data_IF_092593059122
#
_entry.id   IF_092593059122
#
_cell.length_a   1.000
_cell.length_b   1.000
_cell.length_c   1.000
_cell.angle_alpha   90.00
_cell.angle_beta   90.00
_cell.angle_gamma   90.00
#
_symmetry.space_group_name_H-M   'P 1'
#
loop_
_entity.id
_entity.type
_entity.pdbx_description
1 polymer ?
#
# COMPACT_ATOMS: atom_id res chain seq x y z
N UNK A 1 0.83 50.98 3.17
CA UNK A 1 0.69 48.97 2.77
C UNK A 1 1.69 48.93 1.15
N UNK A 2 2.77 48.48 1.17
CA UNK A 2 3.42 48.20 -0.04
C UNK A 2 2.54 46.69 -0.74
N UNK A 3 2.18 46.69 -2.27
CA UNK A 3 1.47 45.66 -2.88
C UNK A 3 2.44 44.88 -3.10
N UNK A 4 3.67 45.12 -3.35
CA UNK A 4 4.93 44.33 -3.87
C UNK A 4 5.01 43.26 -2.57
N UNK A 5 5.42 43.57 -1.17
CA UNK A 5 5.50 42.95 -0.25
C UNK A 5 4.11 41.59 -0.06
N UNK A 6 2.83 42.38 -0.36
CA UNK A 6 1.33 41.09 -0.32
C UNK A 6 1.91 40.36 -1.30
N UNK A 7 2.03 40.60 -2.40
CA UNK A 7 2.10 39.76 -3.79
C UNK A 7 3.88 38.62 -3.42
N UNK A 8 4.43 39.15 -2.63
CA UNK A 8 5.73 38.41 -2.40
C UNK A 8 5.39 37.69 -1.28
N UNK A 9 4.63 37.59 -0.49
CA UNK A 9 3.93 36.42 0.84
C UNK A 9 3.12 36.25 -0.06
N UNK A 10 1.89 36.31 -0.71
CA UNK A 10 1.32 35.28 -1.46
C UNK A 10 2.33 34.04 -2.37
N UNK A 11 3.17 34.56 -2.84
CA UNK A 11 3.91 33.97 -3.83
C UNK A 11 4.86 32.84 -3.00
N UNK A 12 5.52 33.15 -1.55
CA UNK A 12 5.94 32.13 -0.82
C UNK A 12 5.09 31.47 -0.29
N UNK A 13 3.66 31.80 0.25
CA UNK A 13 3.21 30.86 0.56
C UNK A 13 2.99 29.74 -0.64
N UNK A 14 2.41 29.87 -1.74
CA UNK A 14 1.68 29.09 -2.97
C UNK A 14 3.37 27.93 -3.43
N UNK A 15 4.50 28.29 -2.92
CA UNK A 15 5.62 27.91 -3.45
C UNK A 15 5.98 26.73 -2.15
N UNK A 16 5.79 27.62 -0.82
CA UNK A 16 5.67 26.24 0.23
C UNK A 16 4.85 25.29 0.28
N UNK A 17 3.65 25.86 -0.43
CA UNK A 17 1.99 24.54 -0.56
C UNK A 17 2.55 23.81 -2.09
N UNK A 18 3.20 24.09 -2.84
CA UNK A 18 3.49 22.90 -3.81
C UNK A 18 4.77 22.08 -3.29
N UNK A 19 5.80 22.69 -2.41
CA UNK A 19 6.53 21.98 -1.82
C UNK A 19 6.31 20.66 -1.02
N UNK A 20 5.07 21.09 0.05
CA UNK A 20 4.26 20.39 0.92
C UNK A 20 3.94 19.33 -0.19
N UNK A 21 3.00 19.62 -0.85
CA UNK A 21 2.49 18.65 -1.98
C UNK A 21 2.94 17.66 -2.86
N UNK A 22 4.64 18.30 -3.14
CA UNK A 22 5.62 17.21 -3.40
C UNK A 22 6.72 16.01 -2.94
N UNK A 23 6.40 16.67 -1.78
CA UNK A 23 6.43 15.88 -0.73
C UNK A 23 5.46 14.94 0.23
N UNK A 24 4.40 15.03 -0.32
CA UNK A 24 3.71 14.12 0.72
C UNK A 24 3.37 13.42 -0.38
N UNK A 25 3.37 13.67 -2.06
CA UNK A 25 3.67 12.46 -3.10
C UNK A 25 4.79 11.66 -3.04
N UNK A 26 5.51 11.72 -2.74
CA UNK A 26 7.20 11.28 -2.64
C UNK A 26 7.00 10.22 -1.32
N UNK A 27 6.13 10.82 -0.01
CA UNK A 27 6.48 9.59 0.57
C UNK A 27 5.18 8.67 0.35
N UNK A 28 3.99 9.36 -0.58
CA UNK A 28 3.12 8.53 -0.57
C UNK A 28 3.67 6.77 -1.69
N UNK A 29 4.94 7.52 -2.83
CA UNK A 29 4.95 6.46 -3.49
C UNK A 29 6.14 5.69 -2.70
N UNK A 30 6.84 6.03 -1.89
CA UNK A 30 8.03 5.60 -1.10
C UNK A 30 7.12 4.38 -0.32
N UNK A 31 5.89 4.66 0.45
CA UNK A 31 5.07 3.81 1.28
C UNK A 31 4.90 2.67 0.32
N UNK A 32 4.00 3.38 -0.42
CA UNK A 32 3.39 1.73 -1.88
C UNK A 32 4.83 0.75 -2.08
N UNK A 33 5.61 1.39 -2.37
CA UNK A 33 6.74 0.68 -2.80
C UNK A 33 7.50 -0.34 -1.64
N UNK A 34 7.58 0.28 -0.56
CA UNK A 34 7.92 -0.86 0.48
C UNK A 34 6.63 -1.43 1.23
N UNK A 35 5.34 -1.41 1.28
CA UNK A 35 4.27 -1.99 1.19
C UNK A 35 4.47 -3.28 0.00
N UNK A 36 5.14 -2.88 -1.03
CA UNK A 36 5.53 -4.38 -2.26
C UNK A 36 6.36 -4.83 -1.68
N UNK A 37 6.81 -4.57 -1.13
CA UNK A 37 8.59 -5.18 -0.98
C UNK A 37 8.59 -6.09 0.69
N UNK A 38 7.23 -6.14 1.20
CA UNK A 38 7.32 -7.04 2.70
C UNK A 38 7.15 -8.31 2.19
N UNK A 39 8.47 -8.80 2.98
CA UNK A 39 8.03 -10.52 2.77
C UNK A 39 6.26 -11.13 3.68
N UNK A 40 5.70 -12.02 3.32
CA UNK A 40 4.83 -12.51 3.76
C UNK A 40 5.59 -13.42 5.16
N UNK A 41 4.79 -12.79 6.05
CA UNK A 41 4.87 -13.56 7.53
C UNK A 41 4.05 -15.05 7.57
N UNK A 42 4.63 -15.81 8.42
CA UNK A 42 3.66 -17.12 8.91
C UNK A 42 2.38 -16.62 9.46
N UNK A 43 2.16 -15.21 10.58
CA UNK A 43 1.11 -14.78 10.90
C UNK A 43 0.28 -14.40 10.03
N UNK A 44 0.29 -13.45 8.85
CA UNK A 44 -0.04 -13.33 7.76
C UNK A 44 -0.71 -14.26 6.73
N UNK A 45 -0.28 -15.47 6.73
CA UNK A 45 -0.36 -16.83 5.61
C UNK A 45 -1.64 -17.36 7.04
N UNK A 46 -1.44 -17.39 8.00
CA UNK A 46 -2.39 -17.99 9.35
C UNK A 46 -3.84 -16.57 8.63
N UNK A 47 -3.66 -15.65 8.97
CA UNK A 47 -4.99 -14.57 8.55
C UNK A 47 -5.99 -15.19 7.03
N UNK A 48 -4.55 -14.83 6.12
CA UNK A 48 -5.30 -15.63 5.38
C UNK A 48 -5.66 -16.99 4.81
N UNK A 49 -5.41 -17.81 5.47
CA UNK A 49 -5.89 -19.49 5.62
C UNK A 49 -7.59 -18.94 6.45
N UNK A 50 -7.39 -18.14 7.53
CA UNK A 50 -8.65 -17.72 8.28
C UNK A 50 -9.57 -17.04 7.30
N UNK A 51 -9.14 -15.97 6.34
CA UNK A 51 -9.75 -15.20 5.74
C UNK A 51 -10.61 -15.97 4.78
N UNK A 52 -10.02 -17.04 4.06
CA UNK A 52 -10.40 -18.18 2.93
C UNK A 52 -11.51 -18.87 3.92
N UNK A 53 -11.55 -19.11 4.67
CA UNK A 53 -12.35 -20.40 5.30
C UNK A 53 -13.69 -19.23 5.36
N UNK A 54 -13.45 -18.15 5.61
CA UNK A 54 -14.75 -17.06 6.11
C UNK A 54 -15.27 -16.78 4.82
N UNK A 55 -14.83 -16.40 3.81
CA UNK A 55 -14.99 -15.61 2.47
C UNK A 55 -14.55 -16.49 1.07
N UNK A 56 -14.37 -17.28 1.25
CA UNK A 56 -14.14 -18.27 -0.02
C UNK A 56 -12.71 -17.85 -0.88
N UNK A 57 -12.46 -17.93 -1.98
CA UNK A 57 -11.41 -17.40 -2.71
C UNK A 57 -11.29 -15.78 -3.16
N UNK A 58 -12.08 -15.01 -2.13
CA UNK A 58 -11.89 -13.86 -2.58
C UNK A 58 -11.18 -12.99 -1.86
N UNK A 59 -10.56 -12.64 -2.56
CA UNK A 59 -9.14 -11.75 -2.41
C UNK A 59 -8.90 -10.40 -2.16
N UNK A 60 -10.46 -9.43 -2.38
CA UNK A 60 -10.59 -8.39 -1.72
C UNK A 60 -10.75 -8.43 -0.43
N UNK A 61 -11.97 -9.23 -0.20
CA UNK A 61 -12.05 -9.08 1.33
C UNK A 61 -10.92 -9.98 2.31
N UNK A 62 -9.85 -11.08 1.70
CA UNK A 62 -8.78 -11.32 2.32
C UNK A 62 -8.37 -10.56 2.27
N UNK A 63 -7.45 -9.55 1.51
CA UNK A 63 -6.88 -8.15 1.64
C UNK A 63 -7.21 -7.12 2.80
N UNK A 64 -8.70 -7.23 2.52
CA UNK A 64 -9.42 -6.03 3.92
C UNK A 64 -9.03 -6.87 5.43
N UNK A 65 -8.66 -8.05 5.43
CA UNK A 65 -9.06 -8.92 6.89
C UNK A 65 -7.14 -8.89 6.71
N UNK A 66 -6.53 -8.96 5.93
CA UNK A 66 -4.97 -8.94 6.50
C UNK A 66 -4.41 -8.05 6.55
N UNK A 67 -5.27 -6.52 6.09
CA UNK A 67 -4.49 -5.18 5.93
C UNK A 67 -3.49 -4.57 5.09
N UNK A 68 -2.22 -5.48 5.55
CA UNK A 68 -0.71 -5.01 5.39
C UNK A 68 -0.12 -5.33 3.51
N UNK A 69 -1.58 -5.97 3.05
CA UNK A 69 -1.32 -6.42 1.72
C UNK A 69 -2.65 -6.04 1.18
N UNK A 70 -2.56 -5.75 -0.49
CA UNK A 70 -2.91 -5.58 -1.34
C UNK A 70 -3.80 -7.08 -1.80
N UNK A 71 -5.23 -6.86 -2.90
CA UNK A 71 -5.73 -7.95 -3.29
C UNK A 71 -4.89 -8.73 -4.36
N UNK A 72 -3.99 -7.62 -5.38
CA UNK A 72 -3.21 -8.66 -6.11
C UNK A 72 -2.15 -8.99 -4.96
N UNK A 73 -1.69 -8.90 -4.39
CA UNK A 73 -0.39 -9.35 -3.57
C UNK A 73 -0.77 -10.85 -2.68
N UNK A 74 -2.14 -10.78 -2.49
CA UNK A 74 -2.87 -12.31 -1.86
C UNK A 74 -3.17 -13.20 -3.14
N UNK A 75 -3.53 -12.62 -4.06
CA UNK A 75 -3.24 -13.47 -5.22
C UNK A 75 -2.25 -13.98 -5.78
N UNK A 76 -0.82 -13.30 -5.90
CA UNK A 76 -0.07 -13.96 -5.85
C UNK A 76 0.93 -14.74 -5.10
N UNK A 77 0.09 -14.93 -3.72
CA UNK A 77 0.70 -15.43 -2.80
C UNK A 77 0.06 -16.76 -2.62
N UNK A 78 -1.43 -16.67 -2.99
CA UNK A 78 -1.98 -18.44 -2.89
C UNK A 78 -1.40 -18.53 -4.46
N UNK A 79 -1.05 -18.48 -5.15
CA UNK A 79 -1.03 -18.66 -6.67
C UNK A 79 0.40 -19.75 -6.28
N UNK A 80 1.45 -18.70 -5.60
CA UNK A 80 2.42 -19.46 -5.21
C UNK A 80 2.84 -20.75 -4.22
N UNK A 81 1.57 -20.32 -3.19
CA UNK A 81 1.64 -21.76 -2.24
C UNK A 81 0.77 -23.04 -2.74
N UNK A 82 -0.05 -22.59 -4.09
CA UNK A 82 -0.76 -23.61 -4.45
C UNK A 82 0.29 -24.27 -5.67
N UNK A 83 1.10 -23.35 -6.14
CA UNK A 83 2.14 -24.46 -6.96
C UNK A 83 3.38 -24.77 -6.14
N UNK A 84 3.44 -24.57 -5.00
CA UNK A 84 4.55 -25.56 -4.17
C UNK A 84 3.93 -26.31 -3.33
N UNK A 85 2.39 -26.74 -3.09
CA UNK A 85 2.04 -28.13 -2.87
C UNK A 85 2.07 -28.96 -3.93
N UNK A 86 1.57 -28.57 -5.06
CA UNK A 86 1.35 -29.19 -6.57
C UNK A 86 3.17 -30.12 -6.58
N UNK A 87 3.93 -29.45 -6.78
CA UNK A 87 5.79 -29.88 -6.30
C UNK A 87 5.77 -30.56 -5.85
N UNK A 88 5.34 -31.27 -4.36
CA UNK A 88 5.78 -31.70 -3.38
C UNK A 88 4.48 -33.58 -3.52
N UNK A 89 4.08 -33.37 -4.49
CA UNK A 89 3.62 -34.73 -4.30
C UNK A 89 3.74 -35.81 -5.91
#
# INVERSE_FOLDING_TARGET
MNFQSAYDVLCNNYLLLKEIHNYAHTISIYNKQVQTRLKWTKEEDQIMDFAISLFGVNYKKIAEVVTSKTAAQVYQRLRYIKDRQLMQQ
#
